data_IF_892092322399
#
_entry.id   IF_892092322399
#
_cell.length_a   1.000
_cell.length_b   1.000
_cell.length_c   1.000
_cell.angle_alpha   90.00
_cell.angle_beta   90.00
_cell.angle_gamma   90.00
#
_symmetry.space_group_name_H-M   'P 1'
#
loop_
_entity.id
_entity.type
_entity.pdbx_description
1 polymer ?
#
# COMPACT_ATOMS: atom_id res chain seq x y z
N UNK A 1 -40.10 -1.58 6.59
CA UNK A 1 -39.14 -0.98 6.23
C UNK A 1 -39.89 0.73 6.19
N UNK A 2 -39.10 1.70 7.01
CA UNK A 2 -39.25 3.12 7.60
C UNK A 2 -38.60 3.75 6.38
N UNK A 3 -39.10 4.60 5.13
CA UNK A 3 -38.21 5.60 4.29
C UNK A 3 -37.71 6.62 5.00
N UNK A 4 -36.60 6.64 5.34
CA UNK A 4 -35.57 7.99 6.20
C UNK A 4 -35.45 8.84 5.10
N UNK A 5 -36.37 9.95 5.49
CA UNK A 5 -35.84 11.14 4.17
C UNK A 5 -34.75 11.47 4.12
N UNK A 6 -33.80 11.44 2.90
CA UNK A 6 -32.80 12.17 3.22
C UNK A 6 -32.67 13.44 2.62
N UNK A 7 -32.52 14.08 3.15
CA UNK A 7 -32.67 15.90 3.22
C UNK A 7 -31.01 16.75 3.23
N UNK A 8 -30.99 17.31 2.11
CA UNK A 8 -29.72 18.28 1.81
C UNK A 8 -28.62 17.45 1.54
N UNK A 9 -28.24 16.69 0.32
CA UNK A 9 -27.12 16.16 -0.11
C UNK A 9 -26.45 16.44 -0.62
N UNK A 10 -25.90 18.14 -0.70
CA UNK A 10 -24.94 18.98 -1.04
C UNK A 10 -24.98 20.13 0.10
N UNK A 11 -25.84 20.24 1.56
CA UNK A 11 -25.27 21.50 2.09
C UNK A 11 -23.81 21.80 2.72
N UNK A 12 -23.09 20.41 2.75
CA UNK A 12 -21.92 20.52 2.96
C UNK A 12 -20.98 19.96 1.81
N UNK A 13 -20.48 20.25 1.02
CA UNK A 13 -19.41 19.79 -0.13
C UNK A 13 -18.83 19.09 0.17
N UNK A 14 -17.49 18.57 -0.52
CA UNK A 14 -16.51 17.08 -0.20
C UNK A 14 -16.20 17.72 1.22
N UNK A 15 -16.55 16.99 2.24
CA UNK A 15 -15.86 17.28 3.23
C UNK A 15 -14.28 17.02 3.20
N UNK A 16 -13.33 17.75 2.93
CA UNK A 16 -12.01 17.68 3.18
C UNK A 16 -11.56 17.61 4.44
N UNK A 17 -10.70 17.09 4.87
CA UNK A 17 -10.70 16.43 6.68
C UNK A 17 -10.68 17.53 6.92
N UNK A 18 -11.17 17.20 8.36
CA UNK A 18 -11.53 18.41 9.45
C UNK A 18 -9.85 18.76 9.94
N UNK A 19 -9.16 20.02 9.92
CA UNK A 19 -7.51 20.05 10.17
C UNK A 19 -7.29 19.21 11.82
N UNK A 20 -6.66 18.46 12.44
CA UNK A 20 -5.97 17.60 12.95
C UNK A 20 -7.30 17.93 15.01
N UNK A 21 -6.82 19.08 14.84
CA UNK A 21 -7.38 19.49 16.22
C UNK A 21 -8.97 19.97 16.33
N UNK A 22 -10.01 19.69 15.27
CA UNK A 22 -11.08 19.82 15.51
C UNK A 22 -11.85 18.21 15.35
N UNK A 23 -10.69 17.46 15.34
CA UNK A 23 -11.17 15.59 15.39
C UNK A 23 -12.06 15.60 16.67
N UNK A 24 -12.96 14.90 16.13
CA UNK A 24 -13.39 14.09 17.82
C UNK A 24 -12.68 13.44 18.95
N UNK A 25 -12.44 12.90 20.18
CA UNK A 25 -11.50 12.64 20.64
C UNK A 25 -11.41 10.58 20.68
N UNK A 26 -12.20 10.51 19.01
CA UNK A 26 -12.20 9.02 19.11
C UNK A 26 -11.88 8.44 17.38
N UNK A 27 -11.55 9.65 17.53
CA UNK A 27 -11.09 10.17 15.42
C UNK A 27 -9.70 10.35 14.69
N UNK A 28 -9.31 9.32 13.95
CA UNK A 28 -7.65 9.88 13.90
C UNK A 28 -8.23 10.41 12.30
N UNK A 29 -6.78 11.31 12.21
CA UNK A 29 -6.61 12.40 11.03
C UNK A 29 -6.42 11.79 9.91
N UNK A 30 -5.78 10.61 10.04
CA UNK A 30 -4.97 9.96 8.86
C UNK A 30 -4.37 8.63 9.93
N UNK A 31 -4.17 7.40 8.82
CA UNK A 31 -3.10 6.20 9.28
C UNK A 31 -1.96 6.34 8.63
N UNK A 32 -0.63 6.26 8.96
CA UNK A 32 0.44 5.96 8.46
C UNK A 32 0.93 5.00 9.38
N UNK A 33 1.69 4.12 7.96
CA UNK A 33 2.15 3.32 8.27
C UNK A 33 3.10 3.21 8.40
N UNK A 34 3.80 2.83 9.84
CA UNK A 34 5.53 3.39 10.59
C UNK A 34 5.58 1.63 11.24
N UNK A 35 7.07 1.80 10.65
CA UNK A 35 7.75 0.69 11.23
C UNK A 35 8.80 1.12 12.44
N UNK A 36 8.91 0.04 13.33
CA UNK A 36 10.04 0.19 14.21
C UNK A 36 11.39 -0.50 13.80
N UNK A 37 12.70 0.29 13.62
CA UNK A 37 13.93 -0.24 13.62
C UNK A 37 14.88 -0.31 15.04
N UNK A 38 15.70 -0.95 15.21
CA UNK A 38 16.53 -0.38 16.57
C UNK A 38 16.81 0.66 16.83
N UNK A 39 17.23 1.62 15.73
CA UNK A 39 17.35 3.41 15.68
C UNK A 39 16.78 4.18 15.23
N UNK A 40 15.26 3.43 15.44
CA UNK A 40 14.14 4.72 15.30
C UNK A 40 12.64 4.13 14.80
N UNK A 41 12.32 4.89 14.37
CA UNK A 41 10.99 4.97 13.31
C UNK A 41 10.92 5.31 12.72
N UNK A 42 10.77 4.22 11.05
CA UNK A 42 10.43 5.05 9.81
C UNK A 42 8.84 4.59 9.27
N UNK A 43 8.63 5.68 8.30
CA UNK A 43 7.73 5.57 7.40
C UNK A 43 8.18 4.59 6.68
N UNK A 44 6.78 3.47 6.27
CA UNK A 44 6.90 2.30 5.32
C UNK A 44 5.46 2.80 4.41
N UNK A 45 5.69 2.04 3.43
CA UNK A 45 4.82 2.52 2.03
C UNK A 45 4.05 1.28 2.65
N UNK A 46 2.76 1.93 2.38
CA UNK A 46 1.08 0.66 2.70
C UNK A 46 0.98 -0.13 0.78
N UNK A 47 0.32 -0.91 1.62
CA UNK A 47 -0.66 -1.88 0.09
C UNK A 47 -0.80 -0.72 -1.08
N UNK A 48 -1.66 0.08 -0.27
CA UNK A 48 -2.14 1.27 -1.85
C UNK A 48 -1.03 1.77 -2.24
N UNK A 49 -0.53 2.20 -1.46
CA UNK A 49 1.13 3.12 -2.23
C UNK A 49 1.72 2.56 -3.11
N UNK A 50 1.80 1.30 -2.72
CA UNK A 50 2.92 0.22 -3.90
C UNK A 50 2.06 -0.12 -4.89
N UNK A 51 0.71 -0.19 -4.60
CA UNK A 51 -0.29 -0.83 -5.45
C UNK A 51 -0.45 0.41 -6.63
N UNK A 52 -0.53 1.66 -6.32
CA UNK A 52 -0.62 2.80 -7.23
C UNK A 52 0.49 2.92 -7.92
N UNK A 53 1.85 3.05 -8.07
CA UNK A 53 3.13 3.02 -8.49
C UNK A 53 3.54 1.67 -9.33
N UNK A 54 2.35 0.35 -9.14
CA UNK A 54 3.04 -0.55 -9.88
C UNK A 54 3.13 -0.33 -11.58
N UNK A 55 4.57 -1.08 -11.89
CA UNK A 55 4.96 -1.00 -13.77
C UNK A 55 3.83 -1.45 -14.53
N UNK A 56 2.70 -1.02 -15.36
CA UNK A 56 1.52 -1.26 -15.91
C UNK A 56 2.05 -2.48 -16.89
N UNK A 57 3.02 -2.32 -17.82
CA UNK A 57 3.52 -3.07 -18.90
C UNK A 57 3.47 -4.85 -17.99
N UNK A 58 3.63 -4.56 -16.59
CA UNK A 58 4.17 -6.12 -15.88
C UNK A 58 2.98 -6.86 -15.78
N UNK A 59 1.58 -6.18 -16.36
CA UNK A 59 0.20 -7.15 -16.39
C UNK A 59 -0.21 -6.61 -14.86
N UNK A 60 -1.31 -7.30 -14.80
CA UNK A 60 -2.21 -7.25 -13.55
C UNK A 60 -1.73 -8.11 -11.78
N UNK A 61 -1.70 -6.80 -11.03
CA UNK A 61 -1.39 -8.11 -9.50
C UNK A 61 -2.18 -9.16 -9.45
N UNK A 62 -1.72 -10.26 -9.43
CA UNK A 62 -2.78 -11.18 -8.64
C UNK A 62 -2.62 -11.37 -6.99
N UNK A 63 -0.95 -11.85 -6.73
CA UNK A 63 -0.79 -11.63 -5.05
C UNK A 63 0.28 -10.80 -5.27
N UNK A 64 0.12 -10.22 -3.40
CA UNK A 64 1.28 -9.72 -3.38
C UNK A 64 1.71 -10.00 -1.69
N UNK A 65 3.13 -10.49 -1.13
CA UNK A 65 3.37 -10.59 -0.44
C UNK A 65 4.52 -9.77 0.22
N UNK A 66 4.45 -9.32 2.00
CA UNK A 66 5.25 -8.58 2.22
C UNK A 66 6.48 -9.17 3.18
N UNK A 67 7.61 -9.00 2.90
CA UNK A 67 8.68 -9.69 3.52
C UNK A 67 9.45 -9.07 4.42
N UNK A 68 9.45 -9.02 5.71
CA UNK A 68 10.43 -8.55 6.37
C UNK A 68 11.79 -8.98 6.81
N UNK A 69 13.03 -7.72 6.31
CA UNK A 69 14.44 -8.30 6.20
C UNK A 69 14.57 -8.79 7.58
N UNK A 70 15.39 -9.90 7.20
CA UNK A 70 16.21 -10.05 8.48
C UNK A 70 17.66 -9.41 9.01
N UNK A 71 17.40 -8.71 10.35
CA UNK A 71 18.84 -7.68 10.66
C UNK A 71 20.26 -8.39 9.86
N UNK A 72 20.08 -9.74 10.18
CA UNK A 72 21.17 -10.33 10.16
C UNK A 72 22.02 -9.99 8.10
N UNK A 73 21.53 -9.88 7.89
CA UNK A 73 21.75 -9.77 6.12
C UNK A 73 21.84 -8.99 5.38
N UNK A 74 21.71 -7.95 5.82
CA UNK A 74 21.38 -6.33 5.14
C UNK A 74 20.45 -6.12 4.17
N UNK A 75 19.39 -7.06 4.18
CA UNK A 75 18.33 -7.35 3.06
C UNK A 75 17.35 -5.65 3.71
N UNK A 76 17.13 -5.21 2.56
CA UNK A 76 15.98 -4.22 2.76
C UNK A 76 14.38 -5.10 3.08
N UNK A 77 13.61 -4.21 3.54
CA UNK A 77 11.84 -4.66 3.57
C UNK A 77 11.87 -4.36 1.92
N UNK A 78 10.84 -5.70 1.94
CA UNK A 78 10.06 -5.47 0.40
C UNK A 78 8.62 -6.27 0.44
N UNK A 79 8.20 -5.94 -0.88
CA UNK A 79 7.02 -6.18 -1.17
C UNK A 79 7.27 -7.09 -2.59
N UNK A 80 6.83 -8.02 -2.51
CA UNK A 80 7.06 -9.12 -3.82
C UNK A 80 5.22 -9.66 -4.47
N UNK A 81 5.41 -8.64 -5.70
CA UNK A 81 4.10 -9.09 -6.53
C UNK A 81 4.10 -10.11 -7.68
N UNK A 82 3.51 -10.94 -7.25
CA UNK A 82 3.05 -11.84 -8.76
C UNK A 82 1.68 -11.10 -9.61
N UNK A 83 2.44 -11.07 -10.88
CA UNK A 83 1.89 -11.51 -11.68
C UNK A 83 1.44 -12.58 -12.67
N UNK A 84 0.73 -12.72 -13.76
CA UNK A 84 0.57 -14.04 -14.51
C UNK A 84 1.82 -14.14 -15.03
N UNK A 85 3.05 -13.62 -15.25
CA UNK A 85 3.91 -13.53 -15.85
C UNK A 85 5.25 -13.05 -15.94
N UNK A 86 5.08 -12.23 -14.41
CA UNK A 86 6.38 -11.66 -13.84
C UNK A 86 6.07 -11.83 -12.14
N UNK A 87 7.58 -11.90 -11.78
CA UNK A 87 7.68 -11.67 -10.16
C UNK A 87 8.40 -10.23 -9.74
N UNK A 88 7.52 -9.24 -9.43
CA UNK A 88 8.20 -8.15 -9.05
C UNK A 88 8.63 -7.58 -7.88
N UNK A 89 9.61 -7.33 -7.49
CA UNK A 89 9.88 -6.80 -6.39
C UNK A 89 10.03 -5.55 -6.13
N UNK A 90 9.18 -4.41 -5.09
CA UNK A 90 8.70 -3.40 -4.48
C UNK A 90 10.03 -3.39 -3.59
N UNK A 91 11.36 -2.18 -3.45
CA UNK A 91 12.33 -2.57 -2.32
C UNK A 91 11.54 -0.83 -1.48
N UNK A 92 11.60 -1.05 -0.76
CA UNK A 92 11.22 -0.24 0.32
C UNK A 92 11.82 1.30 0.49
N UNK A 93 13.21 0.84 1.14
CA UNK A 93 14.01 1.95 1.25
C UNK A 93 14.72 3.22 -0.13
N UNK A 94 14.80 2.25 -1.23
CA UNK A 94 15.04 2.61 -2.53
C UNK A 94 13.93 3.05 -3.18
N UNK A 95 12.36 2.29 -2.64
CA UNK A 95 11.36 2.60 -3.40
C UNK A 95 11.12 2.89 -4.44
N UNK A 96 11.71 1.74 -5.32
CA UNK A 96 12.22 0.90 -7.00
C UNK A 96 11.57 0.15 -7.22
N UNK A 97 10.98 -0.64 -8.16
CA UNK A 97 10.48 -1.24 -8.94
C UNK A 97 12.17 -2.68 -9.12
N UNK A 98 11.84 -3.40 -9.16
CA UNK A 98 12.83 -4.52 -9.37
C UNK A 98 12.06 -6.05 -9.90
N UNK A 99 12.78 -6.19 -11.22
CA UNK A 99 12.15 -7.72 -11.74
C UNK A 99 12.82 -8.91 -11.27
N UNK A 100 12.33 -9.34 -10.14
CA UNK A 100 13.11 -11.23 -9.84
C UNK A 100 12.96 -11.85 -10.91
N UNK A 101 12.19 -12.16 -10.97
CA UNK A 101 11.85 -13.42 -12.10
C UNK A 101 10.50 -12.96 -13.07
N UNK A 102 10.81 -14.02 -14.20
CA UNK A 102 9.74 -13.83 -15.54
C UNK A 102 9.20 -15.10 -16.17
N UNK A 103 8.26 -15.72 -15.94
CA UNK A 103 7.98 -16.61 -16.49
C UNK A 103 7.56 -16.62 -18.39
N UNK A 104 7.74 -17.62 -18.35
CA UNK A 104 7.73 -17.92 -19.90
C UNK A 104 5.94 -18.28 -20.02
N UNK A 105 5.79 -17.58 -21.17
CA UNK A 105 4.29 -17.89 -21.45
C UNK A 105 3.52 -18.86 -21.73
N UNK A 106 3.10 -19.71 -20.61
CA UNK A 106 2.12 -20.35 -20.85
C UNK A 106 2.53 -21.71 -19.82
N UNK A 107 3.79 -20.94 -19.09
CA UNK A 107 3.74 -22.17 -17.77
C UNK A 107 2.57 -21.85 -16.86
N UNK A 108 1.86 -23.21 -16.83
CA UNK A 108 0.37 -23.33 -16.00
C UNK A 108 0.97 -23.66 -14.53
N UNK A 109 0.90 -22.88 -13.47
CA UNK A 109 1.20 -23.22 -11.70
C UNK A 109 0.31 -24.41 -11.46
#
# INVERSE_FOLDING_TARGET
MALLPVENIGSVGIHKDPPPYSLPPTTWSDGVNVRFTDLGVMKMPGYQEVMDNFPADKGTPMHIVFRNASIDVGDEDMWFVFTESHIMTYLNESRNWVQSASLPAGSTI
#
